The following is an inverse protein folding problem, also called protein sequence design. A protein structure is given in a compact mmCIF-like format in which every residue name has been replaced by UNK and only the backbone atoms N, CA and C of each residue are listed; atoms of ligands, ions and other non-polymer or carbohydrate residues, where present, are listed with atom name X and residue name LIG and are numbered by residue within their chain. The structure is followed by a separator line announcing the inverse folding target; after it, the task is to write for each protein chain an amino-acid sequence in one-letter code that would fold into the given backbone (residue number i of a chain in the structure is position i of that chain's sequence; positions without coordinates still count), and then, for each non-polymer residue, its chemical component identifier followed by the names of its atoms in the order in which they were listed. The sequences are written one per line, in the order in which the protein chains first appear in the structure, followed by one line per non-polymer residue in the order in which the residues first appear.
data_IF_976389178604
#
_entry.id   IF_976389178604
#
_cell.length_a   1.000
_cell.length_b   1.000
_cell.length_c   1.000
_cell.angle_alpha   90.00
_cell.angle_beta   90.00
_cell.angle_gamma   90.00
#
_symmetry.space_group_name_H-M   'P 1'
#
loop_
_entity.id
_entity.type
_entity.pdbx_description
1 polymer ?
#
# COMPACT_ATOMS: atom_id res chain seq x y z
N UNK A 1 3.97 -22.21 -9.10
CA UNK A 1 2.43 -21.85 -8.56
C UNK A 1 2.37 -21.32 -7.05
N UNK A 2 3.10 -22.75 -6.64
CA UNK A 2 3.23 -21.59 -5.06
C UNK A 2 4.03 -19.79 -4.83
N UNK A 3 4.51 -20.08 -4.87
CA UNK A 3 5.68 -18.30 -5.48
C UNK A 3 4.88 -17.19 -5.62
N UNK A 4 3.62 -17.58 -7.13
CA UNK A 4 3.20 -16.72 -7.20
C UNK A 4 2.06 -15.89 -6.26
N UNK A 5 1.46 -16.80 -5.81
CA UNK A 5 0.38 -16.42 -4.60
C UNK A 5 0.89 -15.70 -3.52
N UNK A 6 2.32 -16.00 -2.83
CA UNK A 6 2.58 -15.24 -1.51
C UNK A 6 3.36 -13.62 -2.32
N UNK A 7 3.24 -13.39 -3.67
CA UNK A 7 3.58 -11.98 -4.26
C UNK A 7 2.32 -11.08 -4.37
N UNK A 8 1.48 -12.21 -4.45
CA UNK A 8 0.14 -11.62 -4.32
C UNK A 8 -0.65 -10.55 -2.97
N UNK A 9 -0.60 -11.69 -1.67
CA UNK A 9 -0.63 -11.44 -0.69
C UNK A 9 0.25 -10.14 0.41
N UNK A 10 1.01 -10.54 0.03
CA UNK A 10 2.13 -8.88 0.50
C UNK A 10 1.53 -7.60 0.07
N UNK A 11 0.56 -7.48 -0.88
CA UNK A 11 -0.18 -6.14 -1.39
C UNK A 11 -1.49 -6.06 -0.79
N UNK A 12 -1.86 -7.14 0.39
CA UNK A 12 -2.81 -6.90 1.03
C UNK A 12 -3.03 -6.33 2.46
N UNK A 13 -1.91 -6.09 2.71
CA UNK A 13 -1.77 -5.41 4.13
C UNK A 13 -2.25 -4.02 3.98
N UNK A 14 -2.35 -3.34 3.31
CA UNK A 14 -2.74 -2.42 2.98
C UNK A 14 -4.37 -2.14 2.73
N UNK A 15 -5.01 -2.36 3.98
CA UNK A 15 -6.58 -1.96 4.09
C UNK A 15 -7.51 -0.88 2.54
N UNK A 16 -6.41 -0.05 2.34
CA UNK A 16 -6.88 0.70 1.25
C UNK A 16 -6.62 0.55 -0.16
N UNK A 17 -5.52 -0.35 -0.20
CA UNK A 17 -5.25 -0.77 -1.60
C UNK A 17 -5.80 -1.17 -2.73
N UNK A 18 -6.68 -2.52 -2.05
CA UNK A 18 -7.31 -3.51 -2.00
C UNK A 18 -8.71 -2.98 -3.23
N UNK A 19 -9.28 -1.91 -3.39
CA UNK A 19 -10.63 -1.17 -4.34
C UNK A 19 -9.50 -1.17 -5.44
N UNK A 20 -8.95 -0.23 -5.71
CA UNK A 20 -7.50 0.34 -6.34
C UNK A 20 -6.89 -1.09 -7.49
N UNK A 21 -6.70 -1.96 -7.16
CA UNK A 21 -5.87 -2.87 -7.43
C UNK A 21 -7.05 -4.20 -8.70
N UNK A 22 -8.50 -4.17 -8.13
CA UNK A 22 -8.92 -4.99 -8.69
C UNK A 22 -9.58 -3.88 -10.42
N UNK A 23 -9.33 -2.76 -10.42
CA UNK A 23 -9.98 -1.92 -11.40
C UNK A 23 -8.78 -2.15 -12.47
N UNK A 24 -7.73 -2.24 -12.23
CA UNK A 24 -5.98 -1.98 -12.77
C UNK A 24 -5.91 -3.34 -12.83
N UNK A 25 -5.69 -4.61 -12.27
CA UNK A 25 -5.43 -5.87 -13.18
C UNK A 25 -6.95 -6.22 -14.65
N UNK A 26 -7.09 -5.85 -14.95
CA UNK A 26 -7.85 -5.96 -16.15
C UNK A 26 -7.54 -5.75 -17.42
N UNK A 27 -6.68 -4.24 -17.43
CA UNK A 27 -6.72 -3.86 -18.36
C UNK A 27 -5.55 -3.11 -18.98
N UNK A 28 -4.54 -3.64 -18.75
CA UNK A 28 -3.09 -4.17 -19.09
C UNK A 28 -2.65 -4.49 -20.68
N UNK A 29 -3.60 -4.95 -21.33
CA UNK A 29 -2.69 -5.69 -22.55
C UNK A 29 -3.49 -4.93 -23.81
N UNK A 30 -3.16 -3.71 -23.88
CA UNK A 30 -3.19 -3.50 -25.66
C UNK A 30 -2.45 -2.32 -25.76
N UNK A 31 -1.29 -2.73 -26.60
CA UNK A 31 -0.71 -1.90 -27.42
C UNK A 31 0.30 -0.27 -27.12
N UNK A 32 1.27 -0.16 -26.02
CA UNK A 32 1.83 0.59 -26.34
C UNK A 32 3.35 0.50 -26.38
N UNK A 33 3.67 1.60 -27.43
CA UNK A 33 5.45 1.38 -27.76
C UNK A 33 5.88 2.02 -26.40
N UNK A 34 6.63 0.60 -26.21
CA UNK A 34 7.53 1.50 -24.44
C UNK A 34 8.79 2.26 -24.91
N UNK A 35 8.77 3.47 -24.91
CA UNK A 35 9.67 4.40 -24.57
C UNK A 35 10.68 4.37 -23.77
N UNK A 36 11.72 3.71 -23.23
CA UNK A 36 12.46 3.38 -22.62
C UNK A 36 13.01 4.90 -22.06
N UNK A 37 13.05 5.13 -20.85
CA UNK A 37 13.45 6.90 -20.56
C UNK A 37 15.32 5.89 -20.94
N UNK A 38 16.11 6.81 -20.72
CA UNK A 38 17.44 7.19 -20.78
C UNK A 38 17.64 6.66 -19.31
N UNK A 39 19.03 6.42 -19.06
CA UNK A 39 19.27 6.33 -16.83
C UNK A 39 19.50 7.21 -17.11
N UNK A 40 19.47 8.23 -17.56
CA UNK A 40 19.84 9.68 -17.03
C UNK A 40 18.85 10.87 -16.71
N UNK A 41 17.51 10.41 -17.42
CA UNK A 41 16.49 11.06 -17.18
C UNK A 41 15.22 10.73 -16.31
N UNK A 42 14.71 10.02 -16.56
CA UNK A 42 13.86 9.12 -15.86
C UNK A 42 13.34 9.63 -14.29
N UNK A 43 14.36 10.09 -13.48
CA UNK A 43 14.25 10.57 -12.15
C UNK A 43 13.66 11.98 -12.14
N UNK A 44 13.51 12.55 -13.59
CA UNK A 44 13.29 14.23 -13.52
C UNK A 44 11.56 13.99 -13.87
N UNK A 45 11.32 14.54 -12.69
CA UNK A 45 9.73 14.61 -12.28
C UNK A 45 9.36 16.17 -12.70
N UNK A 46 8.24 16.17 -13.74
CA UNK A 46 7.76 17.57 -14.29
C UNK A 46 7.49 18.34 -12.92
N UNK A 47 7.51 19.67 -13.12
CA UNK A 47 7.42 20.67 -11.83
C UNK A 47 6.14 20.48 -10.75
N UNK A 48 6.85 20.59 -9.83
CA UNK A 48 6.18 20.76 -8.73
C UNK A 48 4.78 21.50 -8.55
N UNK A 49 3.68 21.34 -8.43
CA UNK A 49 2.72 22.08 -8.19
C UNK A 49 2.78 23.25 -6.87
N UNK A 50 1.68 24.22 -7.10
CA UNK A 50 1.77 24.77 -5.61
C UNK A 50 1.13 24.14 -4.47
N UNK A 51 2.01 24.32 -3.06
CA UNK A 51 2.08 23.72 -2.16
C UNK A 51 2.74 24.42 -1.13
N UNK A 52 2.55 24.34 0.51
CA UNK A 52 3.33 24.77 1.28
C UNK A 52 3.83 24.04 1.47
N UNK A 53 4.53 22.38 1.48
CA UNK A 53 5.39 21.98 1.30
C UNK A 53 5.44 20.78 0.32
N UNK A 54 6.89 20.28 -0.10
CA UNK A 54 7.24 19.29 -0.86
C UNK A 54 8.10 18.59 -0.58
N UNK A 55 7.81 17.42 -0.59
CA UNK A 55 8.54 16.32 -0.22
C UNK A 55 9.41 15.22 -1.66
N UNK A 56 10.29 14.61 -0.96
CA UNK A 56 10.79 14.42 -2.45
C UNK A 56 11.13 12.92 -1.83
N UNK A 57 10.91 11.69 -2.25
CA UNK A 57 11.14 10.53 -2.03
C UNK A 57 11.47 9.99 -3.15
N UNK A 58 12.95 9.38 -3.02
CA UNK A 58 14.00 8.52 -3.74
C UNK A 58 14.28 6.76 -3.24
N UNK A 59 13.60 5.90 -3.94
CA UNK A 59 13.48 4.59 -3.51
C UNK A 59 14.33 3.89 -4.48
N UNK A 60 15.06 2.96 -3.98
CA UNK A 60 15.29 1.55 -4.68
C UNK A 60 14.58 0.43 -4.12
N UNK A 61 14.43 -0.49 -5.15
CA UNK A 61 14.31 -2.02 -4.80
C UNK A 61 14.80 -2.98 -5.39
N UNK A 62 15.41 -3.79 -5.13
CA UNK A 62 16.08 -5.13 -5.40
C UNK A 62 15.43 -6.15 -5.06
N UNK A 63 14.96 -7.36 -6.22
CA UNK A 63 14.49 -8.23 -6.22
C UNK A 63 15.62 -9.52 -7.02
N UNK A 64 16.31 -10.00 -5.90
CA UNK A 64 17.94 -10.42 -6.58
C UNK A 64 18.48 -9.73 -7.30
N UNK A 65 18.97 -10.48 -8.40
CA UNK A 65 20.71 -9.24 -8.92
C UNK A 65 19.94 -8.95 -10.15
N UNK A 66 19.02 -9.47 -10.89
CA UNK A 66 18.12 -8.76 -12.00
C UNK A 66 17.11 -7.95 -11.78
N UNK A 67 16.40 -7.42 -11.11
CA UNK A 67 15.62 -6.28 -10.22
C UNK A 67 15.82 -5.50 -9.98
N UNK A 68 16.33 -4.45 -10.11
CA UNK A 68 16.31 -2.65 -9.68
C UNK A 68 14.77 -2.05 -9.88
N UNK A 69 14.17 -1.77 -8.80
CA UNK A 69 13.23 -1.26 -9.53
C UNK A 69 13.41 0.07 -8.68
N UNK A 70 13.98 1.21 -9.39
CA UNK A 70 13.89 2.30 -8.70
C UNK A 70 12.85 3.57 -8.89
N UNK A 71 12.73 4.19 -7.65
CA UNK A 71 11.15 4.96 -7.73
C UNK A 71 11.53 7.02 -7.48
N UNK A 72 11.15 7.46 -8.25
CA UNK A 72 10.90 8.70 -7.23
C UNK A 72 9.38 9.13 -7.16
N UNK A 73 9.33 10.13 -6.65
CA UNK A 73 8.24 10.94 -6.16
C UNK A 73 8.33 12.48 -5.70
N UNK A 74 7.81 13.22 -6.03
CA UNK A 74 7.21 14.41 -5.44
C UNK A 74 5.75 14.35 -4.78
N UNK A 75 5.74 15.12 -3.56
CA UNK A 75 4.42 14.97 -2.76
C UNK A 75 4.41 16.32 -2.32
N UNK A 76 2.85 17.05 -2.62
CA UNK A 76 3.22 18.23 -1.75
C UNK A 76 1.83 18.21 -1.08
N UNK A 77 1.81 19.51 0.11
CA UNK A 77 0.96 19.62 1.48
C UNK A 77 0.73 20.84 1.37
N UNK A 78 -0.82 20.97 1.98
CA UNK A 78 -1.48 21.88 1.98
C UNK A 78 -0.38 22.51 3.58
N UNK A 79 -1.33 23.73 4.00
CA UNK A 79 -0.40 24.69 5.11
C UNK A 79 -0.99 23.70 6.56
N UNK A 80 -2.24 22.64 6.46
CA UNK A 80 -2.29 21.74 7.27
C UNK A 80 -2.05 20.24 7.40
N UNK A 81 -0.64 19.98 6.48
CA UNK A 81 0.25 18.90 6.16
C UNK A 81 -0.49 18.03 5.96
N UNK A 82 -1.95 18.30 4.80
CA UNK A 82 -2.16 17.01 4.50
C UNK A 82 -2.03 17.16 2.56
N UNK A 83 -1.59 15.74 2.42
CA UNK A 83 -1.54 15.43 0.76
C UNK A 83 -2.23 15.76 0.17
N UNK A 84 -1.77 16.81 -0.74
CA UNK A 84 -3.19 17.76 -1.46
C UNK A 84 -2.43 16.65 -3.36
N UNK A 85 -1.10 16.97 -3.74
CA UNK A 85 -0.92 16.00 -4.87
C UNK A 85 0.92 15.50 -4.56
N UNK A 86 0.40 14.19 -5.30
CA UNK A 86 1.64 13.22 -5.73
C UNK A 86 2.12 13.09 -7.08
N UNK A 87 3.45 13.53 -7.25
CA UNK A 87 3.71 12.67 -8.97
C UNK A 87 4.44 11.98 -8.44
N UNK A 88 4.73 10.63 -9.82
CA UNK A 88 5.76 9.30 -9.30
C UNK A 88 6.11 9.06 -10.74
N UNK A 89 7.62 8.43 -10.77
CA UNK A 89 7.86 7.19 -11.68
C UNK A 89 8.62 6.14 -11.18
N UNK A 90 8.50 5.12 -12.05
CA UNK A 90 10.06 4.06 -11.67
C UNK A 90 10.42 3.92 -12.54
N UNK A 91 12.32 2.94 -12.91
CA UNK A 91 12.87 3.00 -13.73
C UNK A 91 11.77 1.59 -14.88
N UNK A 92 11.34 0.76 -14.35
CA UNK A 92 10.86 -0.47 -15.04
C UNK A 92 9.14 0.18 -15.60
N UNK A 93 9.22 1.37 -15.64
CA UNK A 93 7.52 1.79 -15.96
C UNK A 93 7.46 3.42 -16.05
N UNK A 94 8.28 4.53 -16.62
CA UNK A 94 8.08 5.59 -17.16
C UNK A 94 7.70 6.50 -17.31
N UNK A 95 6.40 5.93 -16.97
CA UNK A 95 5.38 6.42 -17.38
C UNK A 95 4.57 7.55 -16.14
N UNK A 96 3.97 8.63 -16.38
CA UNK A 96 4.21 9.57 -15.23
C UNK A 96 2.81 9.15 -14.33
N UNK A 97 2.96 8.88 -13.25
CA UNK A 97 1.48 8.70 -12.11
C UNK A 97 1.56 10.53 -11.53
N UNK A 98 0.00 10.96 -11.25
CA UNK A 98 -0.07 11.83 -10.30
C UNK A 98 -1.35 11.47 -9.87
N UNK A 99 -1.20 11.92 -8.78
CA UNK A 99 -2.62 12.07 -7.90
C UNK A 99 -3.07 13.62 -7.36
N UNK A 100 -3.93 13.55 -7.68
CA UNK A 100 -4.54 15.11 -6.93
C UNK A 100 -5.24 14.66 -5.70
N UNK A 101 -5.79 15.35 -4.23
CA UNK A 101 -7.03 15.51 -3.70
C UNK A 101 -7.54 16.43 -3.47
N UNK A 102 -8.77 17.03 -3.33
CA UNK A 102 -9.51 17.51 -2.66
C UNK A 102 -10.12 17.30 -1.25
N UNK A 103 -9.85 17.99 -0.43
CA UNK A 103 -10.69 18.06 0.76
C UNK A 103 -12.04 18.77 0.94
N UNK A 104 -12.69 18.25 1.07
CA UNK A 104 -14.63 19.11 1.74
C UNK A 104 -14.95 18.38 2.29
N UNK A 105 -14.73 19.12 3.73
CA UNK A 105 -15.51 19.07 5.31
C UNK A 105 -15.17 16.98 5.50
N UNK A 106 -16.10 16.49 5.65
CA UNK A 106 -15.28 15.40 6.07
C UNK A 106 -15.34 13.93 4.31
N UNK A 107 -15.23 14.73 3.23
CA UNK A 107 -14.91 14.38 2.02
C UNK A 107 -13.71 14.06 1.41
N UNK A 108 -12.87 13.17 0.84
CA UNK A 108 -11.67 13.66 0.00
C UNK A 108 -11.99 12.91 -1.36
N UNK A 109 -11.84 13.60 -2.65
CA UNK A 109 -11.75 13.48 -3.76
C UNK A 109 -10.57 13.26 -3.97
N UNK A 110 -10.33 12.15 -4.49
CA UNK A 110 -9.07 11.59 -5.20
C UNK A 110 -8.78 11.06 -6.59
N UNK A 111 -8.10 12.34 -7.66
CA UNK A 111 -8.13 11.85 -8.45
C UNK A 111 -6.51 11.57 -8.83
N UNK A 112 -6.54 10.08 -9.85
CA UNK A 112 -5.27 9.80 -10.30
C UNK A 112 -5.45 10.01 -11.95
N UNK A 113 -3.78 9.67 -12.18
CA UNK A 113 -3.27 9.42 -13.26
C UNK A 113 -2.18 8.67 -13.28
N UNK A 114 -3.00 7.63 -14.12
CA UNK A 114 -1.56 6.80 -14.67
C UNK A 114 -1.64 6.67 -16.26
N UNK A 115 -0.23 6.60 -16.78
CA UNK A 115 -0.29 6.27 -18.10
C UNK A 115 -1.15 6.46 -18.96
N UNK A 116 -2.26 8.10 -18.92
CA UNK A 116 -3.00 8.36 -19.59
C UNK A 116 -4.82 7.89 -19.20
N UNK A 117 -4.77 6.84 -18.15
CA UNK A 117 -5.57 6.11 -17.97
C UNK A 117 -6.25 6.81 -16.48
N UNK A 118 -7.28 7.57 -16.21
CA UNK A 118 -8.17 8.12 -14.93
C UNK A 118 -8.45 7.55 -14.44
N UNK A 119 -8.40 7.83 -13.20
CA UNK A 119 -9.30 6.66 -11.85
C UNK A 119 -9.56 7.93 -10.90
N UNK A 120 -10.90 7.98 -10.26
CA UNK A 120 -11.27 8.50 -9.32
C UNK A 120 -11.87 7.58 -7.75
N UNK A 121 -11.19 8.31 -6.67
CA UNK A 121 -11.28 8.06 -5.59
C UNK A 121 -12.34 8.60 -4.98
N UNK A 122 -13.11 8.46 -3.91
CA UNK A 122 -13.81 9.16 -3.35
C UNK A 122 -14.36 8.58 -1.69
N UNK A 123 -13.69 9.15 -0.75
CA UNK A 123 -13.65 8.61 0.78
C UNK A 123 -14.18 9.99 1.13
N UNK A 124 -15.05 8.95 2.34
CA UNK A 124 -15.55 9.48 3.51
C UNK A 124 -15.42 9.29 4.45
N UNK A 125 -15.25 9.98 5.39
CA UNK A 125 -14.74 9.91 6.69
C UNK A 125 -15.96 10.62 8.05
N UNK A 126 -15.81 9.61 9.31
CA UNK A 126 -16.71 9.86 10.75
C UNK A 126 -15.74 11.19 11.11
N UNK A 127 -17.02 11.62 12.24
CA UNK A 127 -16.30 12.88 13.38
C UNK A 127 -14.73 12.29 13.49
N UNK A 128 -14.65 11.28 13.83
CA UNK A 128 -12.92 10.82 14.61
C UNK A 128 -12.47 10.61 13.21
N UNK A 129 -12.21 11.03 12.15
CA UNK A 129 -11.51 10.75 11.71
C UNK A 129 -10.93 9.30 10.17
N UNK A 130 -12.29 8.61 10.99
CA UNK A 130 -11.67 7.21 10.64
C UNK A 130 -12.83 7.16 9.09
N UNK A 131 -12.59 6.50 8.22
CA UNK A 131 -12.96 6.16 7.03
C UNK A 131 -14.20 5.45 7.04
N UNK A 132 -15.07 5.34 6.60
CA UNK A 132 -16.47 4.91 6.58
C UNK A 132 -17.19 4.88 5.26
N UNK A 133 -16.49 5.27 4.48
CA UNK A 133 -16.70 5.04 3.16
C UNK A 133 -16.26 4.99 1.77
N UNK A 134 -15.69 4.51 0.99
CA UNK A 134 -14.96 4.65 0.03
C UNK A 134 -15.47 3.93 -1.42
N UNK A 135 -14.90 5.10 -2.77
CA UNK A 135 -16.18 4.76 -4.19
C UNK A 135 -14.37 4.80 -4.55
N UNK A 136 -14.33 3.89 -5.71
CA UNK A 136 -13.76 3.58 -6.21
C UNK A 136 -13.89 2.65 -8.07
N UNK A 137 -14.12 3.53 -8.70
CA UNK A 137 -15.28 2.72 -10.02
C UNK A 137 -16.17 2.56 -9.71
N UNK A 138 -16.27 0.99 -9.99
CA UNK A 138 -17.87 0.48 -9.32
C UNK A 138 -17.62 -0.51 -8.24
N UNK A 139 -16.98 0.01 -7.61
CA UNK A 139 -16.98 -0.86 -6.36
C UNK A 139 -17.09 0.93 -5.11
N UNK A 140 -17.98 -0.32 -4.02
CA UNK A 140 -18.70 0.81 -3.16
C UNK A 140 -18.00 0.09 -1.58
N UNK A 141 -17.02 0.23 -1.02
CA UNK A 141 -16.64 -0.47 0.16
C UNK A 141 -16.76 0.78 1.52
N UNK A 142 -17.67 -0.01 2.67
CA UNK A 142 -18.15 0.39 3.59
C UNK A 142 -17.48 -0.31 4.52
N UNK A 143 -17.03 0.46 5.77
CA UNK A 143 -15.93 0.07 7.21
C UNK A 143 -17.03 0.33 8.03
N UNK A 144 -17.28 -0.75 9.60
CA UNK A 144 -17.42 -0.03 10.27
C UNK A 144 -16.45 -0.37 11.75
N UNK A 145 -16.96 0.56 12.89
CA UNK A 145 -15.88 0.07 13.32
C UNK A 145 -16.73 -0.09 14.97
N UNK A 146 -16.20 -0.29 16.06
CA UNK A 146 -16.55 -0.61 17.57
C UNK A 146 -15.75 0.35 18.13
N UNK A 147 -16.84 1.42 18.90
CA UNK A 147 -16.13 2.17 19.96
C UNK A 147 -15.22 3.15 19.39
N UNK A 148 -14.17 3.50 19.90
CA UNK A 148 -13.15 4.02 19.36
C UNK A 148 -11.59 3.65 18.71
N UNK A 149 -12.38 2.16 18.69
CA UNK A 149 -11.24 1.67 17.70
C UNK A 149 -10.96 2.14 16.21
N UNK A 150 -9.61 2.23 16.02
CA UNK A 150 -9.05 3.09 14.65
C UNK A 150 -9.45 1.96 13.69
N UNK A 151 -9.30 0.87 13.39
CA UNK A 151 -9.64 -0.36 12.49
C UNK A 151 -11.19 -0.84 12.51
N UNK A 152 -11.38 -0.93 11.27
CA UNK A 152 -12.90 -1.34 10.97
C UNK A 152 -12.92 -2.90 11.81
N UNK A 153 -13.85 -3.10 12.30
CA UNK A 153 -14.36 -4.85 12.52
C UNK A 153 -14.59 -5.12 11.17
N UNK A 154 -15.58 -4.63 10.51
CA UNK A 154 -16.01 -5.42 9.47
C UNK A 154 -16.36 -4.40 8.21
N UNK A 155 -15.55 -4.74 7.18
CA UNK A 155 -15.36 -4.61 5.85
C UNK A 155 -16.34 -4.48 4.70
N UNK A 156 -17.63 -3.87 3.96
CA UNK A 156 -18.15 -4.58 2.77
C UNK A 156 -17.83 -3.69 1.76
N UNK A 157 -17.49 -4.32 0.59
CA UNK A 157 -17.36 -3.84 -0.59
C UNK A 157 -18.64 -4.42 -2.00
N UNK A 158 -19.11 -3.80 -2.40
CA UNK A 158 -20.33 -4.03 -2.84
C UNK A 158 -19.98 -3.45 -5.14
N UNK A 159 -20.25 -3.75 -5.48
CA UNK A 159 -21.04 -3.29 -6.75
C UNK A 159 -21.59 -1.97 -6.65
N UNK A 160 -21.79 -1.02 -7.62
CA UNK A 160 -22.33 -0.48 -8.07
C UNK A 160 -24.18 -0.75 -8.14
N UNK A 161 -24.24 -2.13 -8.53
CA UNK A 161 -25.48 -3.08 -8.62
C UNK A 161 -26.09 -3.78 -7.12
N UNK A 162 -25.09 -3.39 -6.76
CA UNK A 162 -24.86 -4.06 -5.36
C UNK A 162 -24.90 -6.16 -4.89
N UNK A 163 -23.95 -6.17 -5.71
CA UNK A 163 -23.28 -7.23 -5.74
C UNK A 163 -21.73 -7.37 -4.84
N UNK A 164 -22.11 -8.14 -4.19
CA UNK A 164 -20.77 -8.15 -2.85
C UNK A 164 -19.37 -8.71 -3.47
N UNK A 165 -18.26 -8.05 -3.62
CA UNK A 165 -17.48 -8.10 -3.81
C UNK A 165 -16.12 -8.64 -2.53
N UNK A 166 -16.60 -8.39 -1.37
CA UNK A 166 -15.81 -8.44 -0.40
C UNK A 166 -16.16 -8.63 0.91
N UNK A 167 -16.18 -9.30 1.71
CA UNK A 167 -16.13 -8.97 3.27
C UNK A 167 -15.41 -9.26 3.92
N UNK A 168 -14.32 -8.43 4.76
CA UNK A 168 -13.60 -8.54 6.06
C UNK A 168 -14.25 -8.33 7.22
N UNK A 169 -14.07 -9.13 8.29
CA UNK A 169 -14.59 -9.40 9.63
C UNK A 169 -13.21 -9.86 10.21
N UNK A 170 -12.83 -8.58 11.47
CA UNK A 170 -12.03 -8.31 12.13
C UNK A 170 -12.44 -8.99 13.79
N UNK A 171 -10.87 -9.73 14.97
CA UNK A 171 -11.42 -9.49 15.42
C UNK A 171 -10.05 -9.54 16.52
N UNK A 172 -9.86 -8.81 17.51
CA UNK A 172 -8.87 -8.28 18.47
C UNK A 172 -9.07 -9.76 19.76
N UNK A 173 -7.55 -10.16 19.56
CA UNK A 173 -7.81 -11.01 21.03
C UNK A 173 -7.28 -10.09 22.14
N UNK A 174 -7.89 -9.95 23.10
CA UNK A 174 -7.59 -8.90 24.25
C UNK A 174 -6.12 -8.75 24.97
N UNK A 175 -6.07 -10.62 25.28
CA UNK A 175 -4.97 -10.68 25.74
C UNK A 175 -3.62 -10.83 25.24
N UNK A 176 -3.61 -11.14 23.95
CA UNK A 176 -2.45 -10.64 23.08
C UNK A 176 -2.00 -9.34 22.00
N UNK A 177 -3.20 -8.42 22.03
CA UNK A 177 -3.29 -7.17 21.12
C UNK A 177 -3.13 -8.04 19.70
N UNK A 178 -3.25 -9.01 19.03
CA UNK A 178 -3.13 -9.59 18.07
C UNK A 178 -4.84 -9.85 17.30
N UNK A 179 -4.59 -9.16 16.31
CA UNK A 179 -6.18 -8.80 15.21
C UNK A 179 -6.14 -9.59 14.39
N UNK A 180 -7.11 -10.65 14.30
CA UNK A 180 -7.49 -11.77 13.37
C UNK A 180 -8.36 -11.08 11.79
N UNK A 181 -7.97 -10.79 10.80
CA UNK A 181 -8.59 -10.31 9.83
C UNK A 181 -9.13 -11.71 8.74
N UNK A 182 -10.73 -12.00 8.69
CA UNK A 182 -11.14 -12.91 8.40
C UNK A 182 -11.44 -11.90 6.54
N UNK A 183 -11.14 -12.47 5.36
CA UNK A 183 -11.27 -11.81 4.13
C UNK A 183 -11.60 -12.36 3.16
N UNK A 184 -13.04 -12.15 3.09
CA UNK A 184 -13.69 -13.37 1.48
C UNK A 184 -14.10 -12.39 0.56
N UNK A 185 -13.47 -12.82 -0.97
CA UNK A 185 -13.60 -11.74 -2.24
C UNK A 185 -14.40 -12.94 -2.42
N UNK A 186 -15.30 -12.42 -3.52
CA UNK A 186 -16.58 -12.84 -4.54
C UNK A 186 -15.85 -12.34 -6.07
N UNK A 187 -16.50 -13.12 -6.68
CA UNK A 187 -16.80 -13.04 -7.77
C UNK A 187 -17.89 -11.91 -8.54
N UNK A 188 -17.72 -11.99 -9.86
CA UNK A 188 -18.81 -10.99 -10.56
C UNK A 188 -20.30 -11.21 -10.17
N UNK A 189 -20.16 -12.50 -10.12
CA UNK A 189 -21.62 -13.13 -9.72
C UNK A 189 -21.49 -13.20 -7.87
N UNK A 190 -21.04 -12.88 -7.21
CA UNK A 190 -21.59 -13.09 -5.90
C UNK A 190 -20.70 -14.38 -5.25
N UNK A 191 -20.21 -15.14 -6.27
CA UNK A 191 -19.62 -16.50 -5.36
C UNK A 191 -18.63 -16.59 -4.90
N UNK A 192 -18.15 -17.10 -3.91
CA UNK A 192 -16.94 -16.87 -3.35
C UNK A 192 -15.70 -17.61 -4.40
N UNK A 193 -15.06 -16.53 -4.17
CA UNK A 193 -13.47 -17.19 -5.30
C UNK A 193 -12.61 -16.90 -4.55
N UNK A 194 -12.34 -16.39 -3.25
CA UNK A 194 -10.94 -16.62 -2.52
C UNK A 194 -11.26 -16.45 -0.69
N UNK A 195 -10.67 -17.00 -0.20
CA UNK A 195 -10.64 -16.58 1.34
C UNK A 195 -9.32 -16.75 1.74
N UNK A 196 -9.33 -15.60 3.03
CA UNK A 196 -7.76 -15.32 3.37
C UNK A 196 -7.67 -14.83 5.36
N UNK A 197 -6.97 -15.62 5.80
CA UNK A 197 -6.70 -15.44 7.08
C UNK A 197 -5.60 -14.52 7.44
N UNK A 198 -5.74 -13.17 8.00
CA UNK A 198 -4.60 -12.35 8.31
C UNK A 198 -4.43 -12.45 9.75
N UNK A 199 -3.30 -12.35 10.27
CA UNK A 199 -3.47 -11.99 11.64
C UNK A 199 -2.26 -10.83 11.97
N UNK A 200 -2.35 -9.45 12.61
CA UNK A 200 -1.31 -8.81 12.76
C UNK A 200 -1.06 -8.84 14.37
N UNK A 201 0.33 -7.77 14.71
CA UNK A 201 -0.02 -7.68 16.05
C UNK A 201 -0.24 -6.58 16.63
N UNK A 202 -0.03 -5.88 18.06
CA UNK A 202 -0.59 -4.55 18.42
C UNK A 202 0.23 -3.43 17.31
N UNK A 203 1.54 -3.89 17.10
CA UNK A 203 2.01 -2.49 16.65
C UNK A 203 1.73 -2.69 14.59
N UNK A 204 0.81 -3.77 14.38
CA UNK A 204 0.28 -3.90 12.67
C UNK A 204 0.94 -4.56 11.97
N UNK A 205 1.91 -4.60 12.14
CA UNK A 205 2.74 -6.30 11.77
C UNK A 205 2.12 -7.34 11.58
N UNK A 206 2.05 -8.20 10.07
CA UNK A 206 1.73 -9.15 9.89
C UNK A 206 2.44 -10.32 11.06
N UNK A 207 1.65 -10.81 11.49
CA UNK A 207 2.28 -12.32 12.20
C UNK A 207 1.93 -13.89 11.92
N UNK A 208 0.78 -13.48 10.93
CA UNK A 208 0.43 -14.66 9.92
C UNK A 208 -0.49 -14.55 8.68
N UNK A 209 0.00 -15.35 7.95
CA UNK A 209 -1.25 -15.37 6.79
C UNK A 209 -1.74 -16.69 6.29
N UNK A 210 -2.89 -16.83 6.57
CA UNK A 210 -3.70 -18.55 6.14
C UNK A 210 -2.88 -19.78 7.05
N UNK A 211 -2.06 -18.74 8.54
CA UNK A 211 -1.36 -19.67 9.30
C UNK A 211 0.10 -20.19 9.14
N UNK A 212 0.20 -19.18 8.42
CA UNK A 212 1.97 -19.50 7.76
C UNK A 212 2.19 -18.40 8.77
N UNK A 213 3.39 -18.40 9.90
CA UNK A 213 3.33 -17.50 11.32
C UNK A 213 4.53 -16.84 10.71
N UNK A 214 4.97 -15.82 11.46
CA UNK A 214 6.34 -14.80 11.09
C UNK A 214 6.55 -14.51 12.67
N UNK A 215 7.83 -14.23 13.39
CA UNK A 215 8.41 -13.84 14.31
C UNK A 215 8.80 -12.37 14.25
N UNK A 216 8.41 -11.53 15.07
CA UNK A 216 8.85 -10.05 15.12
C UNK A 216 9.46 -9.54 16.25
N UNK A 217 10.53 -9.24 16.02
CA UNK A 217 11.74 -8.70 17.06
C UNK A 217 11.54 -6.76 16.69
N UNK A 218 11.58 -6.01 17.59
CA UNK A 218 11.39 -4.75 17.50
C UNK A 218 12.76 -3.89 18.05
N UNK A 219 13.84 -3.38 18.22
CA UNK A 219 14.22 -2.16 18.81
C UNK A 219 13.94 -0.96 18.29
N UNK A 220 13.31 -0.08 19.87
CA UNK A 220 12.97 0.76 19.30
C UNK A 220 13.80 2.13 19.63
N UNK A 221 14.81 1.40 20.15
CA UNK A 221 16.41 2.67 20.33
C UNK A 221 17.44 2.71 19.09
N UNK A 222 17.24 1.41 18.73
CA UNK A 222 17.75 1.18 17.11
C UNK A 222 17.31 1.70 15.90
N UNK A 223 15.64 1.81 16.31
CA UNK A 223 14.82 2.29 14.81
C UNK A 223 14.74 0.85 14.32
N UNK A 224 14.81 -0.05 14.66
CA UNK A 224 15.22 -1.51 13.65
C UNK A 224 14.15 -2.49 14.15
N UNK A 225 13.59 -3.72 13.01
CA UNK A 225 12.27 -4.67 13.44
C UNK A 225 13.34 -5.69 12.61
N UNK A 226 13.33 -7.20 12.79
CA UNK A 226 13.23 -8.36 12.04
C UNK A 226 11.93 -9.10 11.91
N UNK A 227 11.98 -9.49 11.27
CA UNK A 227 11.00 -10.66 10.87
C UNK A 227 11.37 -11.89 10.47
N UNK A 228 11.43 -12.73 11.16
CA UNK A 228 11.65 -14.47 10.73
C UNK A 228 10.17 -15.07 10.22
N UNK A 229 10.77 -15.68 9.19
CA UNK A 229 9.38 -16.21 8.28
C UNK A 229 9.67 -17.86 9.04
N UNK A 230 8.52 -18.80 8.93
CA UNK A 230 8.56 -20.24 8.95
C UNK A 230 9.44 -20.90 8.14
N UNK A 231 9.74 -20.66 7.07
CA UNK A 231 10.36 -21.48 6.26
C UNK A 231 12.28 -20.72 6.74
N UNK A 232 12.33 -19.90 7.57
CA UNK A 232 13.79 -20.05 8.21
C UNK A 232 13.79 -18.50 7.51
N UNK A 233 13.81 -17.95 6.18
CA UNK A 233 14.05 -16.68 6.08
C UNK A 233 13.89 -15.11 6.74
N UNK A 234 14.84 -14.72 6.80
CA UNK A 234 14.67 -12.86 7.64
C UNK A 234 14.86 -11.78 7.00
N UNK A 235 13.99 -11.19 7.41
CA UNK A 235 13.72 -9.28 6.78
C UNK A 235 14.11 -8.88 8.11
N UNK A 236 15.12 -7.78 7.70
CA UNK A 236 15.60 -6.36 8.72
C UNK A 236 15.20 -5.44 8.05
N UNK A 237 14.59 -4.91 9.17
CA UNK A 237 14.05 -3.48 8.24
C UNK A 237 15.08 -1.97 9.37
N UNK A 238 15.36 -0.89 8.72
CA UNK A 238 15.63 -0.02 9.35
C UNK A 238 14.60 1.24 9.30
N UNK A 239 14.26 1.85 10.10
CA UNK A 239 13.19 3.46 10.34
C UNK A 239 13.79 4.54 10.54
N UNK A 240 13.33 5.79 9.92
CA UNK A 240 13.70 7.00 10.45
C UNK A 240 12.76 7.07 11.37
N UNK A 241 13.52 8.20 12.48
CA UNK A 241 12.47 8.83 13.74
C UNK A 241 11.06 8.89 13.35
N UNK A 242 10.00 9.22 12.11
CA UNK A 242 8.97 8.86 11.53
C UNK A 242 8.19 7.65 11.56
N UNK A 243 8.99 6.66 11.63
CA UNK A 243 8.78 5.43 11.28
C UNK A 243 8.90 4.69 10.06
N UNK A 244 9.43 5.33 9.35
CA UNK A 244 9.24 5.27 7.68
C UNK A 244 10.07 4.40 7.30
N UNK A 245 10.02 3.11 6.54
CA UNK A 245 11.30 2.59 6.29
C UNK A 245 12.21 3.12 5.26
N UNK A 246 13.35 2.96 5.89
CA UNK A 246 15.01 3.18 5.52
C UNK A 246 15.66 2.21 4.48
N UNK A 247 15.39 1.15 5.48
CA UNK A 247 16.02 0.12 4.46
C UNK A 247 15.47 -1.21 4.99
N UNK A 248 15.18 -2.42 3.69
CA UNK A 248 14.56 -4.08 3.89
C UNK A 248 15.85 -4.32 3.56
N UNK A 249 16.25 -5.68 4.14
CA UNK A 249 17.23 -6.62 3.71
C UNK A 249 16.78 -7.72 3.93
N UNK A 250 17.12 -8.85 2.69
CA UNK A 250 16.28 -10.37 3.19
C UNK A 250 17.47 -11.23 3.15
N UNK A 251 17.25 -11.97 4.21
CA UNK A 251 18.27 -12.87 4.27
C UNK A 251 17.64 -14.42 4.15
N UNK A 252 17.65 -15.56 2.81
CA UNK A 252 17.22 -16.65 2.90
C UNK A 252 18.27 -17.90 3.86
N UNK A 253 17.37 -18.72 4.27
CA UNK A 253 17.95 -20.03 5.34
C UNK A 253 19.54 -19.89 4.64
N UNK A 254 20.14 -20.42 3.40
CA UNK A 254 21.23 -20.56 3.04
C UNK A 254 21.87 -19.80 2.31
N UNK A 255 21.10 -18.53 2.32
CA UNK A 255 21.69 -17.17 1.04
C UNK A 255 22.30 -16.07 2.23
N UNK A 256 22.67 -15.20 1.34
CA UNK A 256 23.74 -14.25 1.50
C UNK A 256 22.67 -12.74 2.03
N UNK A 257 22.99 -11.89 2.86
CA UNK A 257 22.34 -10.94 3.26
C UNK A 257 22.07 -9.96 1.74
N UNK A 258 21.05 -9.71 1.38
CA UNK A 258 20.68 -8.67 0.08
C UNK A 258 19.68 -7.78 0.51
N UNK A 259 19.96 -6.76 0.17
CA UNK A 259 19.14 -5.37 0.07
C UNK A 259 18.44 -5.47 -1.09
N UNK A 260 16.87 -5.30 -0.09
CA UNK A 260 15.73 -5.11 -1.32
C UNK A 260 14.92 -4.05 -1.50
N UNK A 261 15.14 -3.20 -0.38
CA UNK A 261 15.15 -1.75 -0.59
C UNK A 261 15.50 -0.78 -0.33
N UNK A 262 15.83 0.23 -0.31
CA UNK A 262 16.51 1.71 0.09
C UNK A 262 15.62 2.75 -0.35
N UNK A 263 15.26 3.64 0.40
CA UNK A 263 14.53 4.64 0.36
C UNK A 263 15.33 5.97 1.37
N UNK A 264 15.71 7.13 0.35
CA UNK A 264 15.74 7.93 0.85
C UNK A 264 14.69 9.58 0.92
N UNK A 265 14.22 10.11 1.87
CA UNK A 265 13.23 11.05 1.88
C UNK A 265 14.10 12.72 1.93
N UNK A 266 13.79 13.33 0.94
CA UNK A 266 14.35 14.99 1.33
C UNK A 266 13.41 15.45 0.94
N UNK A 267 13.36 16.74 2.04
CA UNK A 267 12.34 17.88 1.84
C UNK A 267 12.78 18.84 0.89
N UNK A 268 12.20 19.19 -0.31
CA UNK A 268 12.52 20.10 -1.10
C UNK A 268 11.78 21.29 -0.78
N UNK A 269 12.49 22.00 0.22
CA UNK A 269 12.26 23.82 0.30
C UNK A 269 12.71 24.35 -1.03
N UNK A 270 11.45 25.31 -1.72
CA UNK A 270 11.83 26.16 -2.71
C UNK A 270 11.47 27.62 -2.44
#
# INVERSE_FOLDING_TARGET
MRQDMLKRVGMLAASAAVCGAVAAGGLMMQGMRYVRPTAENWSLLPYAEPAAKVEQTVGRSSKGEEFSRDYVSLTGYDEQGREIWKKSRFSTDPGLRSEHKTYDGDTVAWHTITNGTKADVYQQYDAQGRLVREQTGDVIAVYSYRGDETKPYLTEAHSVEGVLRLRGTAEIDQKTGERTENITVYDANGNESYNTVNVTDKRGSTVSVDGDRREWTYDDAAHTATCTYSYGAVNYYQFDEQGRVLSEKSQDPDGDLREIQKTEYTDVTR
#
